data_IF_267366199449
#
_entry.id   IF_267366199449
#
_cell.length_a   1.000
_cell.length_b   1.000
_cell.length_c   1.000
_cell.angle_alpha   90.00
_cell.angle_beta   90.00
_cell.angle_gamma   90.00
#
_symmetry.space_group_name_H-M   'P 1'
#
loop_
_entity.id
_entity.type
_entity.pdbx_description
1 polymer ?
#
# COMPACT_ATOMS: atom_id res chain seq x y z
N UNK A 1 12.08 -15.31 30.03
CA UNK A 1 11.89 -16.75 29.17
C UNK A 1 13.42 -16.68 28.72
N UNK A 2 13.83 -17.90 28.68
CA UNK A 2 15.60 -18.35 28.18
C UNK A 2 15.53 -18.76 27.06
N UNK A 3 16.74 -18.43 26.69
CA UNK A 3 16.88 -18.85 25.00
C UNK A 3 16.74 -19.93 24.37
N UNK A 4 16.88 -21.21 25.43
CA UNK A 4 16.61 -22.65 24.85
C UNK A 4 14.91 -22.62 24.50
N UNK A 5 14.33 -22.06 25.93
CA UNK A 5 13.02 -22.16 25.72
C UNK A 5 11.88 -21.46 24.47
N UNK A 6 12.67 -20.21 23.27
CA UNK A 6 12.63 -19.77 22.66
C UNK A 6 13.30 -20.64 21.16
N UNK A 7 14.52 -21.12 21.45
CA UNK A 7 14.56 -22.24 20.15
C UNK A 7 13.50 -23.61 20.49
N UNK A 8 13.27 -23.85 21.70
CA UNK A 8 12.42 -24.95 21.56
C UNK A 8 10.77 -24.77 21.27
N UNK A 9 10.22 -23.39 20.97
CA UNK A 9 9.19 -23.45 20.68
C UNK A 9 8.79 -23.41 19.43
N UNK A 10 9.82 -22.49 18.88
CA UNK A 10 9.98 -22.37 17.06
C UNK A 10 10.86 -23.96 16.42
N UNK A 11 11.22 -24.89 16.94
CA UNK A 11 11.52 -26.38 16.41
C UNK A 11 10.34 -27.48 16.82
N UNK A 12 8.97 -26.77 17.65
CA UNK A 12 7.74 -27.39 17.62
C UNK A 12 7.16 -27.14 16.32
N UNK A 13 6.79 -25.66 15.64
CA UNK A 13 6.39 -25.68 14.53
C UNK A 13 7.21 -25.70 13.53
N UNK A 14 8.21 -26.19 13.59
CA UNK A 14 8.78 -26.79 12.01
C UNK A 14 8.76 -28.28 12.28
N UNK A 15 8.35 -29.25 13.03
CA UNK A 15 7.99 -30.03 12.68
C UNK A 15 6.73 -31.00 12.38
N UNK A 16 5.60 -30.39 12.26
CA UNK A 16 4.39 -30.44 11.76
C UNK A 16 3.99 -30.01 10.19
N UNK A 17 4.93 -29.51 9.68
CA UNK A 17 4.62 -28.91 8.17
C UNK A 17 5.27 -30.01 6.92
N UNK A 18 5.56 -31.40 7.52
CA UNK A 18 6.62 -32.33 6.38
C UNK A 18 5.74 -33.29 5.70
N UNK A 19 4.70 -32.99 6.16
CA UNK A 19 3.66 -34.15 5.46
C UNK A 19 2.25 -33.87 4.73
N UNK A 20 2.31 -33.15 4.14
CA UNK A 20 0.54 -33.11 3.17
C UNK A 20 1.00 -31.78 2.47
N UNK A 21 1.22 -31.68 1.09
CA UNK A 21 1.04 -30.98 0.43
C UNK A 21 -0.66 -30.95 -0.05
N UNK A 22 -1.56 -29.86 1.42
CA UNK A 22 -2.53 -29.56 0.67
C UNK A 22 -2.63 -28.32 0.08
N UNK A 23 -2.69 -28.61 -1.20
CA UNK A 23 -2.80 -26.94 -2.06
C UNK A 23 -4.29 -26.57 -1.45
N UNK A 24 -3.10 -24.87 -0.99
CA UNK A 24 -4.51 -24.21 -0.25
C UNK A 24 -5.62 -23.75 -1.06
N UNK A 25 -6.70 -24.11 -0.51
CA UNK A 25 -7.73 -24.40 -1.58
C UNK A 25 -8.04 -22.77 -1.82
N UNK A 26 -7.70 -21.87 -1.31
CA UNK A 26 -8.11 -20.62 -1.83
C UNK A 26 -7.40 -20.15 -3.22
N UNK A 27 -6.87 -21.30 -3.66
CA UNK A 27 -6.19 -20.52 -5.52
C UNK A 27 -6.40 -21.52 -6.09
N UNK A 28 -7.43 -22.95 -5.66
CA UNK A 28 -7.74 -24.04 -6.49
C UNK A 28 -9.39 -24.28 -7.27
N UNK A 29 -9.98 -22.95 -7.23
CA UNK A 29 -10.85 -22.92 -7.93
C UNK A 29 -10.86 -21.66 -9.38
N UNK A 30 -10.92 -22.11 -10.30
CA UNK A 30 -11.38 -21.14 -10.97
C UNK A 30 -12.64 -20.58 -11.82
N UNK A 31 -13.40 -20.24 -10.83
CA UNK A 31 -14.75 -19.97 -10.62
C UNK A 31 -14.80 -18.96 -9.44
N UNK A 32 -14.18 -18.33 -8.87
CA UNK A 32 -14.21 -16.83 -8.08
C UNK A 32 -14.22 -15.65 -9.40
N UNK A 33 -15.34 -15.87 -9.89
CA UNK A 33 -15.40 -14.62 -10.65
C UNK A 33 -15.87 -13.07 -9.70
N UNK A 34 -16.60 -13.54 -8.82
CA UNK A 34 -17.30 -12.15 -7.48
C UNK A 34 -16.39 -12.76 -5.92
N UNK A 35 -15.63 -11.44 -5.81
CA UNK A 35 -15.01 -11.78 -4.38
C UNK A 35 -14.75 -9.75 -3.57
N UNK A 36 -14.35 -9.39 -2.97
CA UNK A 36 -14.03 -8.53 -2.10
C UNK A 36 -12.38 -8.53 -1.12
N UNK A 37 -12.14 -7.43 -1.40
CA UNK A 37 -10.83 -6.96 -0.46
C UNK A 37 -10.80 -6.10 0.34
N UNK A 38 -9.82 -6.12 1.31
CA UNK A 38 -10.26 -4.92 2.44
C UNK A 38 -9.30 -3.98 1.95
N UNK A 39 -9.27 -2.81 1.59
CA UNK A 39 -8.05 -2.18 1.57
C UNK A 39 -7.81 -1.32 2.62
N UNK A 40 -6.49 -1.32 3.25
CA UNK A 40 -5.61 -0.28 3.80
C UNK A 40 -4.69 0.44 3.62
N UNK A 41 -4.65 1.48 3.72
CA UNK A 41 -3.48 2.92 3.51
C UNK A 41 -2.56 2.93 4.34
N UNK A 42 -1.75 3.84 4.29
CA UNK A 42 -0.48 3.59 5.55
C UNK A 42 -1.12 4.07 6.35
N UNK A 43 -0.50 3.20 7.57
CA UNK A 43 -0.69 2.36 8.62
C UNK A 43 0.65 3.46 9.30
N UNK A 44 1.44 3.23 9.27
CA UNK A 44 2.02 3.82 10.27
C UNK A 44 2.53 3.48 11.84
N UNK A 45 2.51 2.04 11.95
CA UNK A 45 2.18 1.29 12.98
C UNK A 45 3.43 2.41 13.72
N UNK A 46 2.88 2.46 15.26
CA UNK A 46 4.22 3.21 15.93
C UNK A 46 3.48 3.00 17.13
N UNK A 47 3.59 2.78 18.14
CA UNK A 47 3.10 2.23 19.59
C UNK A 47 3.17 3.67 21.10
N UNK A 48 4.43 3.90 20.82
CA UNK A 48 4.93 5.59 21.71
C UNK A 48 6.36 5.90 20.95
N UNK A 49 6.62 7.16 21.24
CA UNK A 49 8.06 7.63 20.39
C UNK A 49 9.33 7.45 21.04
N UNK A 50 8.94 7.26 23.08
CA UNK A 50 9.12 6.57 23.87
C UNK A 50 9.55 4.81 24.12
N UNK A 51 9.09 4.21 23.23
CA UNK A 51 8.88 2.67 22.87
C UNK A 51 10.23 2.23 22.54
N UNK A 52 10.32 0.92 22.86
CA UNK A 52 11.54 -0.07 22.21
C UNK A 52 11.97 -0.06 21.24
N UNK A 53 10.79 0.71 20.38
CA UNK A 53 11.27 0.51 18.65
C UNK A 53 12.19 1.73 18.61
N UNK A 54 12.38 2.88 19.34
CA UNK A 54 13.12 3.75 19.18
C UNK A 54 14.43 3.77 20.30
N UNK A 55 15.01 2.84 20.48
CA UNK A 55 16.16 2.23 21.02
C UNK A 55 17.70 2.52 20.54
N UNK A 56 18.62 2.11 20.83
CA UNK A 56 20.17 1.97 20.13
C UNK A 56 20.17 2.33 18.98
N UNK A 57 20.20 3.57 19.30
CA UNK A 57 20.25 4.28 17.85
C UNK A 57 21.91 5.17 17.81
N UNK A 58 22.48 4.66 16.50
CA UNK A 58 23.82 5.51 16.08
C UNK A 58 23.61 7.00 15.81
N UNK A 59 24.60 8.15 16.13
CA UNK A 59 24.78 9.71 15.65
C UNK A 59 23.84 9.72 14.97
N UNK A 60 23.76 9.18 13.65
CA UNK A 60 23.25 9.27 12.45
C UNK A 60 21.56 9.55 12.82
N UNK A 61 21.54 8.33 13.22
CA UNK A 61 19.75 7.99 13.61
C UNK A 61 19.12 9.01 14.49
N UNK A 62 20.11 9.32 15.75
CA UNK A 62 19.27 10.57 16.24
C UNK A 62 19.35 11.73 15.96
N UNK A 63 20.15 11.97 14.85
CA UNK A 63 19.66 13.41 14.04
C UNK A 63 18.85 13.30 13.01
N UNK A 64 18.25 12.19 12.85
CA UNK A 64 17.26 12.14 12.01
C UNK A 64 16.12 12.01 12.59
N UNK A 65 15.91 11.36 13.99
CA UNK A 65 15.10 11.16 15.18
C UNK A 65 14.70 12.51 15.25
N UNK A 66 15.61 13.48 15.86
CA UNK A 66 15.29 14.88 16.01
C UNK A 66 14.29 15.55 15.23
N UNK A 67 14.68 15.58 13.37
CA UNK A 67 14.06 16.03 12.50
C UNK A 67 12.84 15.17 12.27
N UNK A 68 12.45 13.81 12.96
CA UNK A 68 11.22 13.49 12.55
C UNK A 68 10.17 13.20 14.06
N UNK A 69 10.88 13.85 14.85
CA UNK A 69 10.15 13.30 16.35
C UNK A 69 8.65 14.04 16.33
N UNK A 70 8.13 15.26 15.73
CA UNK A 70 6.99 15.57 15.73
C UNK A 70 5.67 14.56 15.00
N UNK A 71 6.55 13.94 13.80
CA UNK A 71 6.02 13.12 13.15
C UNK A 71 5.94 11.34 14.49
N UNK A 72 6.85 10.91 14.47
CA UNK A 72 6.44 9.99 15.77
C UNK A 72 5.64 9.92 16.42
N UNK A 73 5.36 11.31 17.35
CA UNK A 73 4.47 12.07 18.74
C UNK A 73 3.12 11.41 17.94
N UNK A 74 3.03 11.76 16.97
CA UNK A 74 1.68 12.21 15.90
C UNK A 74 1.08 11.15 15.68
N UNK A 75 2.28 9.86 14.77
CA UNK A 75 1.76 8.87 14.79
C UNK A 75 1.41 7.91 15.73
N UNK A 76 2.31 7.88 16.95
CA UNK A 76 2.03 6.69 18.08
C UNK A 76 0.62 7.37 18.91
N UNK A 77 0.15 8.58 18.74
CA UNK A 77 -0.77 9.54 19.37
C UNK A 77 -2.33 8.86 18.26
N UNK A 78 -1.85 8.73 17.18
CA UNK A 78 -3.21 8.36 16.54
C UNK A 78 -3.11 6.96 16.56
N UNK A 79 -2.35 6.03 16.70
CA UNK A 79 -2.26 4.81 16.75
C UNK A 79 -3.14 4.27 17.82
N UNK A 80 -2.83 4.80 18.90
CA UNK A 80 -3.69 5.01 20.75
C UNK A 80 -4.87 5.30 20.22
N UNK A 81 -5.78 6.22 19.80
CA UNK A 81 -6.60 6.55 20.05
C UNK A 81 -7.59 6.65 18.38
N UNK A 82 -7.32 6.66 17.09
CA UNK A 82 -8.42 6.01 15.81
C UNK A 82 -7.77 4.86 15.21
N UNK A 83 -6.42 4.20 15.09
CA UNK A 83 -5.92 2.72 14.90
C UNK A 83 -6.83 1.42 15.28
N UNK A 84 -6.71 1.52 16.16
CA UNK A 84 -7.47 0.36 16.52
C UNK A 84 -9.15 0.36 16.18
N UNK A 85 -9.96 1.68 16.74
CA UNK A 85 -10.97 1.37 15.73
C UNK A 85 -11.18 1.29 14.42
N UNK A 86 -10.77 1.95 13.71
CA UNK A 86 -10.55 2.04 12.63
C UNK A 86 -10.29 0.06 11.51
N UNK A 87 -9.21 -0.52 12.57
CA UNK A 87 -9.06 -1.85 11.84
C UNK A 87 -10.34 -2.72 12.76
N UNK A 88 -10.76 -2.17 13.42
CA UNK A 88 -11.95 -3.13 14.01
C UNK A 88 -13.35 -2.65 12.81
N UNK A 89 -13.55 -1.60 12.13
CA UNK A 89 -14.16 -1.05 11.37
C UNK A 89 -13.68 -2.00 10.25
N UNK A 90 -12.35 -1.91 9.64
CA UNK A 90 -12.14 -2.70 8.51
C UNK A 90 -12.50 -4.46 9.13
N UNK A 91 -12.23 -4.82 9.88
CA UNK A 91 -13.09 -6.63 10.60
C UNK A 91 -14.52 -6.20 10.23
N UNK A 92 -15.29 -5.19 10.66
CA UNK A 92 -16.71 -5.37 10.12
C UNK A 92 -17.10 -5.92 8.63
N UNK A 93 -15.85 -5.14 8.31
CA UNK A 93 -16.54 -5.28 6.50
C UNK A 93 -15.97 -6.84 5.92
N UNK A 94 -15.33 -7.40 6.60
CA UNK A 94 -14.80 -8.73 6.05
C UNK A 94 -16.13 -9.22 6.26
N UNK A 95 -16.59 -10.56 4.83
CA UNK A 95 -17.42 -11.14 4.54
C UNK A 95 -17.01 -12.92 3.95
N UNK A 96 -18.21 -13.48 3.84
CA UNK A 96 -17.47 -15.06 3.25
C UNK A 96 -16.64 -14.51 1.77
N UNK A 97 -17.17 -13.67 0.90
CA UNK A 97 -16.54 -13.52 -0.05
C UNK A 97 -15.10 -12.56 -0.59
N UNK A 98 -14.47 -12.34 1.35
CA UNK A 98 -13.19 -11.42 1.29
C UNK A 98 -12.00 -12.36 1.12
N UNK A 99 -11.59 -12.33 0.27
CA UNK A 99 -10.55 -12.99 0.02
C UNK A 99 -9.25 -12.84 0.73
N UNK A 100 -8.84 -11.55 1.03
CA UNK A 100 -7.54 -10.67 1.26
C UNK A 100 -7.55 -9.61 1.77
N UNK A 101 -6.75 -9.11 2.65
CA UNK A 101 -6.39 -7.61 3.10
C UNK A 101 -5.07 -7.20 2.17
N UNK A 102 -5.31 -6.33 1.41
CA UNK A 102 -3.90 -5.44 0.84
C UNK A 102 -4.13 -3.99 1.84
N UNK A 103 -2.46 -4.36 2.20
CA UNK A 103 -1.84 -3.12 2.72
C UNK A 103 -1.06 -2.49 1.90
N UNK A 104 -1.29 -1.21 1.62
CA UNK A 104 -0.65 -0.03 0.61
C UNK A 104 1.22 0.54 1.18
N UNK A 105 1.70 -0.18 1.73
CA UNK A 105 2.63 0.72 2.71
C UNK A 105 2.57 0.97 3.18
N UNK A 106 4.46 1.36 4.24
CA UNK A 106 4.29 2.11 4.89
C UNK A 106 3.48 1.67 6.27
N UNK A 107 3.37 0.44 6.22
CA UNK A 107 3.01 -0.69 7.72
C UNK A 107 3.21 -0.03 8.46
N UNK A 108 4.89 0.04 8.72
CA UNK A 108 5.22 0.79 10.28
C UNK A 108 5.46 2.30 10.20
N UNK A 109 6.00 3.52 11.16
CA UNK A 109 6.75 4.45 11.20
C UNK A 109 7.97 3.89 10.69
N UNK A 110 8.84 2.73 11.15
CA UNK A 110 10.46 2.64 11.13
C UNK A 110 11.04 3.72 11.99
N UNK A 111 12.39 4.22 11.57
CA UNK A 111 13.41 4.72 12.04
C UNK A 111 13.52 3.70 13.37
N UNK A 112 13.83 2.63 13.33
CA UNK A 112 14.61 1.89 14.84
C UNK A 112 15.85 1.79 14.32
N UNK A 113 16.19 2.06 15.89
CA UNK A 113 18.31 1.88 15.46
C UNK A 113 18.82 1.01 15.18
N UNK A 114 17.86 -0.49 14.87
CA UNK A 114 18.71 -1.65 14.49
C UNK A 114 17.54 -2.64 13.92
N UNK A 115 18.37 -3.20 13.13
CA UNK A 115 17.56 -4.28 12.05
C UNK A 115 16.58 -5.06 12.95
N UNK A 116 16.97 -6.11 14.15
CA UNK A 116 16.03 -6.18 15.12
C UNK A 116 14.51 -6.01 15.81
N UNK A 117 15.08 -4.89 16.08
CA UNK A 117 13.82 -3.68 16.54
C UNK A 117 12.99 -3.33 15.37
N UNK A 118 13.72 -3.17 14.36
CA UNK A 118 12.98 -2.82 12.94
C UNK A 118 12.04 -4.09 12.41
N UNK A 119 12.85 -5.56 12.62
CA UNK A 119 11.31 -6.56 12.59
C UNK A 119 10.42 -6.65 13.67
N UNK A 120 10.92 -6.38 14.86
CA UNK A 120 9.70 -6.36 15.69
C UNK A 120 9.06 -5.64 15.59
N UNK A 121 9.08 -4.46 15.37
CA UNK A 121 8.10 -3.54 14.81
C UNK A 121 6.97 -3.84 14.01
N UNK A 122 7.71 -4.34 12.44
CA UNK A 122 7.06 -5.29 11.23
C UNK A 122 6.06 -6.30 11.69
N UNK A 123 6.44 -7.13 12.96
CA UNK A 123 5.63 -8.24 13.29
C UNK A 123 4.90 -7.57 14.38
N UNK A 124 4.71 -6.64 15.12
CA UNK A 124 3.78 -6.39 16.14
C UNK A 124 3.14 -5.33 15.63
N UNK A 125 2.92 -4.73 14.28
CA UNK A 125 2.02 -4.02 13.02
C UNK A 125 1.21 -5.29 12.87
N UNK A 126 2.04 -6.23 12.24
CA UNK A 126 1.48 -7.49 11.33
C UNK A 126 0.40 -8.40 12.58
N UNK A 127 0.70 -8.28 13.75
CA UNK A 127 -0.13 -8.93 14.98
C UNK A 127 -1.61 -7.62 15.40
N UNK A 128 -1.27 -6.60 15.05
CA UNK A 128 -2.23 -5.80 15.27
C UNK A 128 -2.97 -5.79 14.16
N UNK A 129 -3.16 -5.78 12.53
CA UNK A 129 -4.22 -6.40 11.82
C UNK A 129 -4.58 -7.23 12.16
N UNK A 130 -3.77 -7.99 12.27
CA UNK A 130 -4.19 -9.87 12.76
C UNK A 130 -5.14 -9.60 13.20
N UNK A 131 -5.48 -9.17 14.62
CA UNK A 131 -5.59 -9.32 15.61
C UNK A 131 -7.54 -8.53 14.84
N UNK A 132 -7.82 -7.98 14.00
CA UNK A 132 -9.33 -7.48 14.04
C UNK A 132 -9.44 -8.66 12.43
N UNK A 133 -8.61 -8.94 11.74
CA UNK A 133 -8.79 -9.27 10.55
C UNK A 133 -8.40 -10.58 10.47
N UNK A 134 -7.98 -11.24 11.12
CA UNK A 134 -8.08 -13.11 10.92
C UNK A 134 -9.36 -13.50 11.02
N UNK A 135 -9.34 -14.80 9.91
CA UNK A 135 -8.22 -15.02 9.50
C UNK A 135 -7.38 -15.03 7.88
N UNK A 136 -8.30 -13.38 7.43
CA UNK A 136 -8.17 -13.21 6.01
C UNK A 136 -6.83 -12.84 5.74
N UNK A 137 -6.43 -13.57 4.57
CA UNK A 137 -4.83 -13.30 4.47
C UNK A 137 -4.07 -11.73 3.98
N UNK A 138 -3.08 -11.73 4.18
CA UNK A 138 -2.56 -10.33 4.38
C UNK A 138 -1.74 -10.48 3.54
N UNK A 139 -1.56 -9.13 1.98
CA UNK A 139 -0.83 -8.41 1.56
C UNK A 139 -0.37 -7.22 1.94
N UNK A 140 1.14 -7.05 1.98
CA UNK A 140 1.40 -5.59 2.44
C UNK A 140 2.18 -5.00 1.57
N UNK A 141 2.32 -3.90 0.48
CA UNK A 141 3.36 -3.51 -0.02
C UNK A 141 4.33 -3.07 0.48
N UNK A 142 6.24 -2.76 0.20
CA UNK A 142 7.11 -1.99 0.72
C UNK A 142 6.75 -0.59 0.72
N UNK A 143 6.75 0.27 1.83
CA UNK A 143 6.63 1.61 1.67
C UNK A 143 8.20 2.40 2.03
N UNK A 144 7.97 3.69 1.68
CA UNK A 144 9.16 4.40 2.30
C UNK A 144 9.67 4.04 3.70
N UNK A 145 8.89 4.13 4.46
CA UNK A 145 9.08 4.07 6.21
C UNK A 145 9.04 3.01 6.37
N UNK A 146 8.74 1.96 6.02
CA UNK A 146 9.24 0.15 5.78
C UNK A 146 10.69 0.27 5.98
N UNK A 147 11.31 1.08 4.88
CA UNK A 147 12.79 1.03 4.84
C UNK A 147 13.80 1.97 5.55
N UNK A 148 12.72 2.81 6.31
CA UNK A 148 13.52 4.13 7.25
C UNK A 148 14.05 3.44 8.48
N UNK A 149 15.49 3.56 8.42
CA UNK A 149 15.95 3.53 9.69
C UNK A 149 17.17 2.34 9.37
N UNK A 150 18.50 2.03 10.34
CA UNK A 150 19.90 1.56 10.46
C UNK A 150 19.45 -0.14 10.42
N UNK A 151 19.58 -0.37 8.54
CA UNK A 151 19.66 -1.85 8.38
C UNK A 151 17.69 -2.12 8.03
N UNK A 152 16.75 -0.93 7.86
CA UNK A 152 15.76 -1.56 7.74
C UNK A 152 15.11 -1.96 6.18
N UNK A 153 15.80 -1.80 5.36
CA UNK A 153 15.61 -2.34 4.01
C UNK A 153 15.72 -3.77 3.98
N UNK A 154 17.18 -4.24 4.61
CA UNK A 154 17.59 -5.41 4.59
C UNK A 154 16.47 -6.56 5.89
N UNK A 155 16.51 -5.55 6.92
CA UNK A 155 15.58 -6.37 7.94
C UNK A 155 13.81 -6.63 7.04
N UNK A 156 13.45 -5.84 6.36
CA UNK A 156 11.93 -6.16 5.60
C UNK A 156 12.20 -6.92 4.70
N UNK A 157 13.43 -7.35 3.94
CA UNK A 157 13.43 -8.58 2.89
C UNK A 157 13.58 -9.66 4.13
N UNK A 158 14.74 -9.61 4.87
CA UNK A 158 14.32 -10.78 5.54
C UNK A 158 12.96 -11.16 6.27
N UNK A 159 12.17 -9.83 6.88
CA UNK A 159 10.87 -10.99 7.52
C UNK A 159 9.29 -10.63 6.38
N UNK A 160 9.78 -10.23 5.80
CA UNK A 160 8.39 -10.03 4.93
C UNK A 160 7.89 -10.52 3.87
N UNK A 161 9.11 -11.17 2.97
CA UNK A 161 8.91 -12.58 2.07
C UNK A 161 8.29 -13.83 2.71
N UNK A 162 8.80 -13.97 3.86
CA UNK A 162 8.42 -15.48 4.68
C UNK A 162 7.02 -14.96 5.40
N UNK A 163 6.90 -14.03 5.53
CA UNK A 163 5.75 -13.48 6.02
C UNK A 163 4.45 -13.64 4.24
N UNK A 164 4.38 -13.29 3.69
CA UNK A 164 3.73 -13.15 2.53
C UNK A 164 4.06 -14.49 1.74
N UNK A 165 4.84 -15.42 1.99
CA UNK A 165 4.63 -16.74 1.13
C UNK A 165 3.93 -17.54 2.10
N UNK A 166 3.52 -17.50 3.75
CA UNK A 166 2.89 -18.14 4.43
C UNK A 166 1.24 -17.47 4.33
N UNK A 167 1.39 -16.35 3.94
CA UNK A 167 -0.37 -15.91 3.69
C UNK A 167 -0.82 -15.97 2.19
N UNK A 168 0.13 -16.71 1.14
CA UNK A 168 0.12 -16.74 -0.02
C UNK A 168 0.25 -18.31 -0.62
N UNK A 169 0.56 -18.87 0.36
CA UNK A 169 0.39 -20.12 -0.03
C UNK A 169 1.82 -20.57 -0.58
N UNK A 170 2.77 -19.42 -1.86
CA UNK A 170 3.72 -19.77 -2.56
C UNK A 170 4.67 -19.18 -2.25
N UNK A 171 6.29 -19.25 -2.59
CA UNK A 171 7.66 -18.85 -2.88
C UNK A 171 7.31 -17.53 -3.13
N UNK A 172 7.60 -16.23 -2.01
CA UNK A 172 7.73 -14.85 -1.79
C UNK A 172 9.53 -14.99 -1.86
N UNK A 173 10.54 -14.48 -2.51
CA UNK A 173 12.35 -13.89 -2.25
C UNK A 173 12.00 -12.58 -2.18
N UNK A 174 11.42 -11.57 -2.48
CA UNK A 174 11.48 -10.24 -3.03
C UNK A 174 10.56 -9.31 -2.49
N UNK A 175 10.35 -8.32 -2.69
CA UNK A 175 9.34 -6.78 -2.40
C UNK A 175 8.41 -6.63 -3.85
N UNK A 176 8.80 -7.21 -5.21
CA UNK A 176 8.28 -6.98 -6.27
C UNK A 176 7.84 -8.57 -6.36
N UNK A 177 6.69 -8.95 -6.79
CA UNK A 177 6.07 -10.33 -7.06
C UNK A 177 4.20 -10.38 -7.66
N UNK A 178 3.82 -11.34 -7.73
CA UNK A 178 2.74 -11.61 -8.43
C UNK A 178 1.99 -12.67 -7.65
N UNK A 179 0.77 -12.48 -7.69
CA UNK A 179 -0.61 -13.75 -6.89
C UNK A 179 -1.37 -13.88 -7.66
N UNK A 180 -2.80 -14.14 -7.89
CA UNK A 180 -3.81 -14.50 -8.29
C UNK A 180 -4.87 -14.68 -7.69
N UNK A 181 -6.45 -14.23 -7.77
CA UNK A 181 -7.30 -14.67 -7.10
C UNK A 181 -8.34 -14.79 -8.71
N UNK A 182 -8.88 -15.85 -8.53
CA UNK A 182 -9.42 -16.08 -9.53
C UNK A 182 -8.83 -15.80 -11.22
N UNK A 183 -9.49 -15.75 -12.05
CA UNK A 183 -9.17 -14.97 -13.29
C UNK A 183 -8.19 -13.45 -13.49
N UNK A 184 -8.20 -13.07 -12.01
CA UNK A 184 -7.17 -11.74 -12.43
C UNK A 184 -5.94 -11.93 -11.40
N UNK A 185 -5.05 -11.12 -11.81
CA UNK A 185 -3.60 -11.00 -11.39
C UNK A 185 -3.50 -9.66 -10.59
N UNK A 186 -2.79 -9.65 -9.12
CA UNK A 186 -1.91 -8.59 -8.29
C UNK A 186 -0.55 -8.88 -8.85
N UNK A 187 -0.08 -7.49 -9.12
CA UNK A 187 1.40 -7.21 -9.43
C UNK A 187 1.86 -6.25 -8.16
N UNK A 188 2.69 -6.50 -7.32
CA UNK A 188 3.54 -6.17 -6.30
C UNK A 188 4.68 -5.33 -6.41
N UNK A 189 4.86 -4.16 -6.73
CA UNK A 189 5.79 -3.69 -6.92
C UNK A 189 6.39 -2.73 -5.83
N UNK A 190 7.99 -2.96 -5.47
CA UNK A 190 8.74 -1.98 -4.86
C UNK A 190 8.98 -0.70 -5.51
N UNK A 191 7.87 0.09 -5.39
CA UNK A 191 8.22 1.33 -5.86
C UNK A 191 9.38 2.28 -5.78
N UNK A 192 10.08 1.93 -4.63
CA UNK A 192 11.73 2.87 -4.60
C UNK A 192 12.90 2.19 -5.17
N UNK A 193 12.76 0.97 -5.73
CA UNK A 193 13.66 -0.29 -6.16
C UNK A 193 13.02 -1.17 -6.87
N UNK A 194 12.47 -0.74 -7.82
CA UNK A 194 11.92 -1.37 -8.98
C UNK A 194 12.57 -2.20 -9.74
N UNK A 195 12.26 -3.78 -9.45
CA UNK A 195 13.00 -4.95 -10.60
C UNK A 195 12.23 -4.79 -12.06
N UNK A 196 12.47 -3.58 -12.97
CA UNK A 196 11.94 -3.86 -14.28
C UNK A 196 12.04 -4.61 -15.17
N UNK A 197 13.06 -5.57 -15.15
CA UNK A 197 12.76 -6.68 -15.99
C UNK A 197 11.99 -7.86 -15.35
N UNK A 198 11.72 -7.77 -14.12
CA UNK A 198 11.01 -8.70 -13.27
C UNK A 198 9.19 -8.27 -13.60
N UNK A 199 9.50 -6.95 -13.18
CA UNK A 199 8.46 -6.22 -13.84
C UNK A 199 7.33 -6.63 -15.17
N UNK A 200 8.30 -6.74 -16.06
CA UNK A 200 7.99 -6.32 -17.65
C UNK A 200 7.57 -8.31 -17.77
N UNK A 201 7.90 -9.14 -17.11
CA UNK A 201 7.61 -10.58 -17.34
C UNK A 201 6.41 -10.71 -16.67
N UNK A 202 6.24 -10.61 -15.11
CA UNK A 202 4.89 -10.49 -14.72
C UNK A 202 3.83 -9.80 -15.55
N UNK A 203 3.73 -8.28 -16.17
CA UNK A 203 2.74 -8.07 -16.99
C UNK A 203 2.83 -9.12 -18.49
N UNK A 204 4.08 -9.48 -18.82
CA UNK A 204 3.57 -10.75 -19.77
C UNK A 204 2.92 -11.94 -19.96
N UNK A 205 3.24 -12.32 -18.35
CA UNK A 205 2.64 -13.18 -17.53
C UNK A 205 1.40 -13.12 -17.16
N UNK A 206 0.63 -11.95 -17.23
CA UNK A 206 -0.22 -11.64 -16.72
C UNK A 206 -1.46 -11.06 -18.04
N UNK A 207 -1.07 -11.17 -18.95
CA UNK A 207 -1.54 -11.10 -20.90
C UNK A 207 -3.05 -11.08 -21.10
N UNK A 208 -3.09 -12.82 -20.38
CA UNK A 208 -4.56 -13.16 -20.09
C UNK A 208 -5.63 -13.02 -19.07
N UNK A 209 -5.09 -12.50 -17.98
CA UNK A 209 -6.11 -12.19 -16.92
C UNK A 209 -6.97 -11.39 -17.60
N UNK A 210 -7.91 -11.56 -16.59
CA UNK A 210 -9.53 -10.79 -16.84
C UNK A 210 -8.96 -9.11 -16.36
N UNK A 211 -8.68 -8.97 -15.37
CA UNK A 211 -7.70 -7.59 -14.52
C UNK A 211 -6.79 -7.87 -14.30
N UNK A 212 -6.14 -6.82 -14.84
CA UNK A 212 -4.67 -6.57 -13.86
C UNK A 212 -4.38 -5.37 -12.93
N UNK A 213 -4.26 -5.94 -11.28
CA UNK A 213 -4.03 -4.73 -10.90
C UNK A 213 -2.62 -4.76 -10.43
N UNK A 214 -2.12 -3.57 -10.21
CA UNK A 214 -0.78 -3.05 -9.80
C UNK A 214 -1.23 -2.34 -8.48
N UNK A 215 -0.07 -3.25 -7.23
CA UNK A 215 -0.14 -2.71 -6.25
C UNK A 215 1.46 -2.11 -5.72
N UNK A 216 1.25 -0.92 -5.75
CA UNK A 216 2.49 0.42 -5.46
C UNK A 216 2.45 1.25 -3.78
N UNK A 217 3.41 1.40 -3.28
CA UNK A 217 3.04 2.14 -2.49
C UNK A 217 3.24 3.43 -3.34
N UNK A 218 4.23 4.26 -3.87
CA UNK A 218 4.33 5.31 -4.42
C UNK A 218 2.71 5.52 -5.72
N UNK A 219 2.58 6.28 -6.40
CA UNK A 219 1.44 6.64 -7.10
C UNK A 219 2.29 6.11 -8.45
N UNK A 220 1.51 6.13 -8.99
CA UNK A 220 2.13 5.49 -10.75
C UNK A 220 1.85 6.70 -11.67
N UNK A 221 0.25 7.59 -11.16
CA UNK A 221 0.23 8.90 -12.28
C UNK A 221 0.47 9.70 -10.74
N UNK A 222 1.44 10.98 -11.34
CA UNK A 222 1.74 12.32 -10.03
C UNK A 222 0.95 12.69 -9.50
N UNK A 223 0.39 12.71 -8.72
CA UNK A 223 -1.13 13.32 -7.95
C UNK A 223 -0.76 14.61 -8.05
N UNK A 224 0.27 15.31 -7.77
CA UNK A 224 0.21 16.59 -7.42
C UNK A 224 1.87 16.72 -7.43
N UNK A 225 2.25 18.49 -7.71
CA UNK A 225 3.62 18.73 -7.92
C UNK A 225 4.19 19.52 -6.59
N UNK A 226 3.58 18.62 -5.48
CA UNK A 226 4.22 18.90 -3.88
C UNK A 226 4.84 17.49 -3.68
N UNK A 227 4.37 16.27 -4.50
CA UNK A 227 5.15 14.89 -4.45
C UNK A 227 6.31 14.41 -4.31
N UNK A 228 7.10 14.56 -4.05
CA UNK A 228 8.65 14.05 -4.69
C UNK A 228 9.09 12.38 -4.91
N UNK A 229 7.69 11.66 -4.23
CA UNK A 229 8.00 9.77 -4.67
C UNK A 229 6.90 9.32 -5.40
N UNK A 230 6.80 8.62 -6.68
CA UNK A 230 6.31 8.05 -7.51
C UNK A 230 6.79 7.02 -7.16
N UNK A 231 6.18 6.16 -8.15
CA UNK A 231 6.58 4.71 -8.89
C UNK A 231 8.04 4.88 -9.35
N UNK A 232 8.96 4.30 -8.99
CA UNK A 232 10.43 4.54 -9.13
C UNK A 232 11.20 5.52 -8.58
N UNK A 233 10.21 5.34 -7.40
CA UNK A 233 10.90 6.21 -6.18
C UNK A 233 10.86 8.02 -6.37
N UNK A 234 11.72 8.90 -5.66
CA UNK A 234 12.22 9.82 -5.78
C UNK A 234 12.27 10.55 -7.22
N UNK A 235 11.97 11.34 -7.61
CA UNK A 235 11.99 11.71 -9.37
C UNK A 235 13.65 12.47 -9.36
N UNK A 236 14.18 11.69 -10.14
CA UNK A 236 15.79 12.13 -10.61
C UNK A 236 15.70 12.00 -12.29
N UNK A 237 17.16 13.01 -12.44
CA UNK A 237 16.86 12.72 -14.11
C UNK A 237 17.44 11.16 -14.07
N UNK A 238 17.44 11.15 -15.89
CA UNK A 238 17.20 9.67 -15.77
C UNK A 238 16.23 8.69 -15.80
N UNK A 239 15.29 8.65 -14.67
CA UNK A 239 13.95 7.79 -14.24
C UNK A 239 12.96 8.13 -15.63
N UNK A 240 12.69 8.54 -16.11
CA UNK A 240 11.49 9.11 -17.13
C UNK A 240 11.51 8.30 -17.70
N UNK A 241 11.95 7.81 -18.47
CA UNK A 241 12.36 6.97 -19.54
C UNK A 241 11.62 5.48 -18.87
N UNK A 242 12.23 4.94 -18.14
CA UNK A 242 11.45 3.63 -16.93
C UNK A 242 9.81 4.36 -17.19
N UNK A 243 9.53 5.07 -16.05
CA UNK A 243 8.24 5.85 -15.65
C UNK A 243 7.17 5.57 -16.97
N UNK A 244 7.84 6.24 -18.07
CA UNK A 244 7.12 6.43 -19.19
C UNK A 244 6.59 5.04 -19.86
N UNK A 245 7.59 4.04 -20.21
CA UNK A 245 7.38 2.62 -20.28
C UNK A 245 6.42 2.00 -19.47
N UNK A 246 6.52 2.17 -18.33
CA UNK A 246 5.21 1.49 -17.44
C UNK A 246 4.54 2.03 -17.34
N UNK A 247 4.17 3.54 -17.78
CA UNK A 247 2.93 3.86 -18.21
C UNK A 247 2.04 3.17 -19.53
N UNK A 248 2.94 3.19 -20.44
CA UNK A 248 2.35 2.65 -22.18
C UNK A 248 2.05 1.51 -21.39
N UNK A 249 3.00 0.24 -20.80
CA UNK A 249 1.99 -1.03 -20.23
C UNK A 249 1.05 -1.19 -19.67
N UNK A 250 0.98 -0.27 -18.71
CA UNK A 250 0.15 -0.13 -17.76
C UNK A 250 -1.26 0.18 -18.28
N UNK A 251 -0.93 1.13 -19.07
CA UNK A 251 -2.30 1.93 -19.99
C UNK A 251 -2.99 0.91 -20.88
N UNK A 252 -2.17 0.19 -21.89
CA UNK A 252 -2.19 -0.72 -22.79
C UNK A 252 -3.20 -1.86 -21.79
N UNK A 253 -2.55 -2.26 -20.82
CA UNK A 253 -3.75 -3.68 -20.43
C UNK A 253 -4.67 -2.37 -19.63
N UNK A 254 -5.14 -1.70 -19.64
CA UNK A 254 -6.13 -0.88 -18.99
C UNK A 254 -6.06 -1.27 -17.55
N UNK A 255 -5.00 -1.13 -16.58
CA UNK A 255 -4.85 -1.86 -15.14
C UNK A 255 -5.40 -0.63 -14.55
N UNK A 256 -5.68 -1.41 -13.19
CA UNK A 256 -5.95 -0.80 -11.99
C UNK A 256 -4.69 -0.34 -11.13
N UNK A 257 -4.30 0.56 -10.17
CA UNK A 257 -3.54 0.87 -10.05
C UNK A 257 -4.27 1.10 -8.10
N UNK A 258 -3.02 0.34 -7.29
CA UNK A 258 -3.93 0.96 -5.54
C UNK A 258 -2.75 1.31 -5.10
N UNK A 259 -2.65 2.33 -4.32
CA UNK A 259 -1.24 3.01 -4.09
C UNK A 259 -1.81 3.82 -2.49
N UNK A 260 -0.97 4.02 -1.84
CA UNK A 260 -0.91 4.83 -0.94
C UNK A 260 -0.03 6.51 -0.76
N UNK A 261 1.00 6.39 0.65
CA UNK A 261 1.96 7.41 0.33
C UNK A 261 1.39 8.89 0.57
N UNK A 262 0.71 9.45 0.25
CA UNK A 262 0.09 10.75 -0.34
C UNK A 262 -1.00 11.23 0.98
N UNK A 263 -1.48 10.08 1.79
CA UNK A 263 -2.37 10.32 2.77
C UNK A 263 -3.58 10.84 3.11
N UNK A 264 -4.09 10.87 1.36
CA UNK A 264 -4.74 11.07 0.98
C UNK A 264 -6.33 10.05 -0.11
N UNK A 265 -7.26 9.79 0.04
CA UNK A 265 -8.01 9.14 -0.70
C UNK A 265 -8.43 9.86 -1.59
N UNK A 266 -8.01 9.34 -2.60
CA UNK A 266 -8.43 9.82 -4.19
C UNK A 266 -7.92 8.92 -5.26
N UNK A 267 -9.25 8.72 -6.13
CA UNK A 267 -9.21 8.27 -7.56
C UNK A 267 -8.45 9.20 -8.75
N UNK A 268 -8.48 8.45 -9.64
CA UNK A 268 -7.82 9.39 -10.88
C UNK A 268 -8.06 8.43 -12.40
N UNK A 269 -8.92 8.80 -13.16
CA UNK A 269 -8.82 8.19 -14.51
C UNK A 269 -8.27 8.83 -15.02
N UNK A 270 -6.91 8.00 -15.84
CA UNK A 270 -6.00 8.94 -16.73
C UNK A 270 -5.94 7.66 -18.16
N UNK A 271 -6.40 8.24 -18.97
CA UNK A 271 -6.26 7.95 -20.92
C UNK A 271 -4.93 8.07 -21.38
N UNK A 272 -4.62 7.38 -22.44
CA UNK A 272 -3.36 7.77 -23.00
C UNK A 272 -2.31 6.41 -23.77
N UNK A 273 -1.58 6.56 -24.20
CA UNK A 273 -0.43 5.33 -24.65
C UNK A 273 -1.64 4.11 -25.30
N UNK A 274 -2.64 4.22 -25.74
CA UNK A 274 -3.38 3.81 -26.23
C UNK A 274 -3.96 2.33 -25.59
N UNK A 275 -4.44 3.09 -24.09
CA UNK A 275 -5.30 2.29 -22.94
C UNK A 275 -5.61 3.39 -22.07
N UNK A 276 -5.77 2.88 -21.06
CA UNK A 276 -6.64 3.54 -19.25
C UNK A 276 -5.33 3.32 -18.46
N UNK A 277 -5.53 3.83 -17.52
CA UNK A 277 -4.72 3.44 -16.11
C UNK A 277 -6.05 4.55 -15.17
N UNK A 278 -6.15 3.53 -14.37
CA UNK A 278 -7.01 3.95 -12.97
C UNK A 278 -6.66 3.84 -11.66
N UNK A 279 -5.69 4.86 -11.21
CA UNK A 279 -5.56 4.88 -9.91
C UNK A 279 -6.09 5.20 -8.76
N UNK A 280 -6.16 4.81 -7.67
CA UNK A 280 -6.94 4.50 -6.77
C UNK A 280 -6.13 4.85 -5.31
N UNK A 281 -5.88 5.67 -4.69
CA UNK A 281 -4.38 6.00 -3.64
C UNK A 281 -5.88 5.78 -2.41
N UNK A 282 -5.32 5.05 -1.38
CA UNK A 282 -5.92 4.78 0.13
C UNK A 282 -5.35 5.10 1.27
N UNK A 283 -6.14 5.82 2.42
CA UNK A 283 -5.08 6.40 3.38
C UNK A 283 -6.29 6.11 4.53
N UNK A 284 -6.02 5.74 5.43
CA UNK A 284 -6.06 4.43 6.53
C UNK A 284 -6.04 5.43 8.04
N UNK A 285 -4.97 5.78 8.22
CA UNK A 285 -4.73 5.93 9.84
C UNK A 285 -4.21 7.23 9.83
N UNK A 286 -4.17 8.34 8.45
CA UNK A 286 -3.28 9.41 8.92
C UNK A 286 -4.08 10.56 8.99
N UNK A 287 -5.07 11.17 7.83
CA UNK A 287 -5.80 12.27 7.80
C UNK A 287 -7.16 12.20 8.83
N UNK A 288 -7.82 13.32 8.62
CA UNK A 288 -9.29 14.05 9.52
C UNK A 288 -10.38 12.75 8.72
N UNK A 289 -10.44 11.77 9.57
CA UNK A 289 -11.63 10.91 9.36
C UNK A 289 -12.86 11.37 9.25
N UNK A 290 -13.07 12.44 9.72
CA UNK A 290 -14.51 13.10 9.88
C UNK A 290 -14.77 14.20 8.97
N UNK A 291 -13.94 14.80 8.02
CA UNK A 291 -14.04 15.70 6.81
C UNK A 291 -15.08 14.87 5.42
N UNK A 292 -15.99 15.61 5.07
CA UNK A 292 -16.55 15.54 4.08
C UNK A 292 -15.72 14.44 2.45
N UNK A 293 -16.62 13.41 1.92
CA UNK A 293 -16.12 12.31 1.21
C UNK A 293 -15.26 12.98 0.25
N UNK A 294 -15.59 13.72 -0.13
CA UNK A 294 -15.45 14.61 -1.61
C UNK A 294 -15.34 16.07 -1.37
N UNK A 295 -14.01 15.97 -1.64
CA UNK A 295 -13.80 17.84 -1.44
C UNK A 295 -13.00 18.97 -2.69
N UNK A 296 -12.68 17.76 -3.62
CA UNK A 296 -12.79 18.54 -5.07
C UNK A 296 -12.82 16.93 -5.93
N UNK A 297 -13.52 17.53 -6.79
CA UNK A 297 -14.37 16.21 -7.93
C UNK A 297 -14.16 17.09 -9.06
N UNK A 298 -13.41 17.14 -10.43
CA UNK A 298 -12.96 17.69 -11.59
C UNK A 298 -13.12 16.40 -12.71
N UNK A 299 -13.73 16.72 -13.70
CA UNK A 299 -13.79 16.15 -15.06
C UNK A 299 -12.79 17.01 -15.96
N UNK A 300 -11.76 15.71 -17.05
CA UNK A 300 -11.10 16.92 -17.56
C UNK A 300 -10.15 17.58 -17.53
N UNK A 301 -9.05 17.66 -18.07
CA UNK A 301 -7.45 17.56 -17.65
C UNK A 301 -7.16 18.74 -17.38
N UNK A 302 -8.30 20.30 -18.22
CA UNK A 302 -8.14 21.53 -18.05
C UNK A 302 -8.37 21.91 -16.35
N UNK A 303 -9.34 20.76 -16.28
CA UNK A 303 -9.88 20.80 -14.18
C UNK A 303 -9.08 20.36 -12.90
N UNK A 304 -7.94 19.47 -13.86
CA UNK A 304 -6.92 19.17 -12.93
C UNK A 304 -6.14 20.16 -12.54
N UNK A 305 -5.63 20.04 -11.22
CA UNK A 305 -5.24 21.16 -10.50
C UNK A 305 -3.82 20.91 -9.71
N UNK A 306 -2.24 20.87 -10.09
CA UNK A 306 -1.10 20.67 -9.17
C UNK A 306 -1.38 21.01 -8.13
N UNK A 307 -2.35 22.17 -7.72
CA UNK A 307 -2.51 22.60 -6.05
C UNK A 307 -3.84 22.22 -5.52
N UNK A 308 -4.43 21.19 -5.78
CA UNK A 308 -5.80 20.73 -5.44
C UNK A 308 -5.76 20.18 -4.22
N UNK A 309 -3.95 19.53 -3.83
CA UNK A 309 -3.81 18.77 -2.45
C UNK A 309 -2.74 19.70 -1.57
N UNK A 310 -2.25 20.65 -2.49
CA UNK A 310 -1.86 22.57 -1.57
C UNK A 310 -2.66 22.90 -0.71
N UNK A 311 -3.20 22.25 0.91
CA UNK A 311 -4.10 23.49 1.29
C UNK A 311 -3.07 24.74 2.11
N UNK A 312 -1.54 24.48 2.07
CA UNK A 312 -1.15 25.07 2.96
C UNK A 312 -0.09 25.61 1.43
N UNK A 313 -0.19 27.09 1.78
CA UNK A 313 0.84 27.46 0.04
C UNK A 313 2.29 27.47 0.97
N UNK A 314 2.71 27.22 1.80
CA UNK A 314 4.10 26.82 2.56
C UNK A 314 4.66 25.81 1.63
N UNK A 315 3.75 25.03 1.11
CA UNK A 315 4.77 23.83 0.23
C UNK A 315 4.81 24.16 -1.13
N UNK A 316 6.94 24.68 -1.36
CA UNK A 316 6.88 25.10 -2.62
C UNK A 316 6.61 23.87 -3.39
N UNK A 317 6.16 24.09 -4.58
CA UNK A 317 5.86 22.22 -5.45
C UNK A 317 7.62 22.62 -5.64
N UNK A 318 7.71 21.27 -5.79
CA UNK A 318 9.13 20.48 -6.75
C UNK A 318 9.17 21.14 -8.29
N UNK A 319 10.29 21.93 -8.90
CA UNK A 319 9.82 21.81 -10.04
C UNK A 319 9.97 20.35 -10.59
N UNK A 320 10.86 19.28 -10.45
CA UNK A 320 10.58 18.83 -11.19
C UNK A 320 9.25 17.55 -10.97
N UNK A 321 8.99 17.76 -9.96
CA UNK A 321 7.69 17.11 -9.55
C UNK A 321 6.65 17.59 -10.08
N UNK A 322 6.43 18.82 -10.66
CA UNK A 322 5.63 19.65 -11.73
C UNK A 322 5.71 19.37 -13.09
N UNK A 323 7.00 19.64 -13.22
CA UNK A 323 7.15 18.84 -14.75
C UNK A 323 7.02 17.68 -15.07
N UNK A 324 6.81 16.66 -14.27
CA UNK A 324 6.12 15.57 -14.55
C UNK A 324 4.73 15.75 -14.34
N UNK A 325 4.36 16.16 -13.49
CA UNK A 325 2.92 16.01 -13.52
C UNK A 325 2.34 16.79 -14.57
N UNK A 326 2.72 17.85 -15.36
CA UNK A 326 2.44 17.88 -16.33
C UNK A 326 2.52 17.26 -17.58
N UNK A 327 2.97 16.24 -18.04
CA UNK A 327 3.22 15.11 -18.62
C UNK A 327 2.11 14.42 -18.34
N UNK A 328 1.59 13.99 -17.51
CA UNK A 328 0.58 13.18 -17.25
C UNK A 328 -0.91 13.86 -17.16
N UNK A 329 -0.98 15.27 -17.03
CA UNK A 329 -2.26 15.82 -17.10
C UNK A 329 -2.88 16.05 -18.32
N UNK A 330 -2.58 15.98 -19.71
CA UNK A 330 -3.13 15.98 -20.65
C UNK A 330 -4.24 14.93 -20.77
N UNK A 331 -3.89 13.54 -20.11
CA UNK A 331 -4.48 12.31 -20.39
C UNK A 331 -5.96 12.23 -18.67
N UNK A 332 -5.60 12.76 -17.95
CA UNK A 332 -6.86 12.92 -16.79
C UNK A 332 -7.65 13.03 -17.16
N UNK A 333 -8.76 12.49 -16.93
CA UNK A 333 -10.21 12.44 -17.49
C UNK A 333 -11.17 13.20 -16.08
N UNK A 334 -11.23 11.97 -15.32
CA UNK A 334 -11.75 11.97 -13.92
C UNK A 334 -10.67 12.31 -12.77
N UNK A 335 -10.89 12.87 -11.98
CA UNK A 335 -10.19 12.97 -10.35
C UNK A 335 -11.04 13.69 -9.51
N UNK A 336 -11.25 12.45 -8.27
CA UNK A 336 -11.95 12.62 -7.40
C UNK A 336 -10.73 12.60 -5.53
N UNK A 337 -11.06 13.71 -5.25
CA UNK A 337 -10.29 13.60 -3.74
C UNK A 337 -10.56 13.89 -2.54
N UNK A 338 -10.44 13.32 -1.87
CA UNK A 338 -10.71 13.65 -0.05
C UNK A 338 -9.27 13.40 0.66
N UNK A 339 -9.62 14.76 1.82
CA UNK A 339 -8.65 14.29 2.53
C UNK A 339 -8.86 13.56 4.08
N UNK A 340 -10.08 12.57 3.84
CA UNK A 340 -10.71 11.93 4.78
C UNK A 340 -10.01 10.83 4.69
N UNK A 341 -9.52 9.89 5.66
CA UNK A 341 -8.84 8.50 5.77
C UNK A 341 -9.81 7.43 6.74
N UNK A 342 -9.77 6.09 5.65
CA UNK A 342 -10.75 5.36 6.46
C UNK A 342 -10.72 3.86 6.03
N UNK A 343 -11.69 2.65 5.95
CA UNK A 343 -11.77 1.37 5.84
C UNK A 343 -12.48 1.43 4.41
N UNK A 344 -11.96 0.47 3.44
CA UNK A 344 -11.86 0.31 2.10
C UNK A 344 -12.76 -0.96 1.92
N UNK A 345 -13.38 -1.46 0.85
CA UNK A 345 -13.84 -2.46 0.55
C UNK A 345 -13.85 -2.40 -0.53
N UNK A 346 -13.23 -3.53 -1.53
CA UNK A 346 -13.24 -3.53 -2.97
C UNK A 346 -13.73 -4.48 -3.38
N UNK A 347 -14.78 -4.36 -3.88
CA UNK A 347 -15.61 -5.43 -4.91
C UNK A 347 -15.16 -5.44 -6.41
N UNK A 348 -14.92 -6.83 -6.31
CA UNK A 348 -14.44 -7.23 -7.97
C UNK A 348 -16.00 -8.35 -8.28
N UNK A 349 -16.64 -7.97 -9.40
CA UNK A 349 -17.56 -8.58 -10.50
C UNK A 349 -17.06 -9.16 -11.79
N UNK A 350 -16.73 -10.29 -12.21
CA UNK A 350 -16.13 -9.90 -13.30
C UNK A 350 -14.97 -8.88 -13.69
N UNK A 351 -15.43 -8.25 -14.62
CA UNK A 351 -14.50 -7.28 -14.84
C UNK A 351 -15.12 -5.58 -14.45
N UNK A 352 -16.06 -5.59 -13.40
CA UNK A 352 -16.60 -4.65 -12.90
C UNK A 352 -15.66 -4.25 -11.45
N UNK A 353 -14.82 -3.38 -11.00
CA UNK A 353 -14.24 -3.08 -9.75
C UNK A 353 -14.53 -1.87 -9.12
N UNK A 354 -15.11 -1.80 -8.44
CA UNK A 354 -15.73 -0.51 -7.21
C UNK A 354 -15.02 -0.51 -5.99
N UNK A 355 -14.87 0.42 -5.46
CA UNK A 355 -14.36 0.09 -4.05
C UNK A 355 -15.60 1.29 -2.85
N UNK A 356 -15.82 0.52 -2.26
CA UNK A 356 -16.97 1.47 -0.88
C UNK A 356 -15.69 1.41 -0.23
N UNK A 357 -15.97 2.98 -0.02
CA UNK A 357 -15.04 3.81 1.04
C UNK A 357 -16.09 4.10 2.31
N UNK A 358 -15.23 3.88 3.63
CA UNK A 358 -16.21 4.54 5.45
C UNK A 358 -15.48 5.19 5.70
N UNK A 359 -15.43 6.37 6.16
CA UNK A 359 -14.78 7.46 6.74
C UNK A 359 -14.86 7.11 8.17
N UNK A 360 -13.31 7.25 8.47
CA UNK A 360 -13.26 7.15 9.96
C UNK A 360 -13.33 5.44 10.62
N UNK A 361 -14.37 5.50 11.73
CA UNK A 361 -14.94 4.42 12.69
C UNK A 361 -16.22 4.45 11.69
N UNK A 362 -16.75 5.15 10.28
CA UNK A 362 -18.19 4.87 10.14
C UNK A 362 -18.81 3.20 9.79
N UNK A 363 -20.07 3.63 10.23
CA UNK A 363 -20.82 1.87 10.15
C UNK A 363 -21.63 2.13 8.60
N UNK A 364 -21.60 3.31 8.03
CA UNK A 364 -21.99 3.57 6.97
C UNK A 364 -20.88 4.12 5.59
N UNK A 365 -21.38 3.23 4.53
CA UNK A 365 -20.28 3.81 3.49
C UNK A 365 -21.15 5.34 3.13
N UNK A 366 -19.65 5.76 3.02
CA UNK A 366 -19.37 7.35 2.64
C UNK A 366 -19.05 7.35 1.27
N UNK A 367 -18.59 6.96 0.99
CA UNK A 367 -18.75 6.87 -1.26
C UNK A 367 -18.68 5.55 -1.61
N UNK A 368 -18.75 5.93 -3.03
CA UNK A 368 -18.14 4.88 -3.57
C UNK A 368 -17.28 4.91 -5.27
N UNK A 369 -16.26 4.56 -5.41
CA UNK A 369 -15.53 4.38 -6.35
C UNK A 369 -15.65 3.31 -7.12
N UNK A 370 -16.23 4.09 -8.59
CA UNK A 370 -16.10 2.98 -9.89
C UNK A 370 -14.86 3.09 -10.65
N UNK A 371 -14.14 1.89 -10.16
CA UNK A 371 -12.63 1.98 -11.08
C UNK A 371 -12.88 1.44 -12.29
N UNK A 372 -13.51 0.74 -12.92
CA UNK A 372 -13.88 -0.39 -13.53
C UNK A 372 -15.42 -0.68 -14.80
#
# INVERSE_FOLDING_TARGET
MDRREFLASSAAALAGLALGGTSNPLFAKKADRDYNMILLGDTHFDVAPESVYHSEYTEEDLARLERHRKEFVRNGEMWKERCPRMLKRAGCLVDEQTKMVLQAGDLIQGDCGNPLIHKKMLSDAVAKIKEELSPVPLVSVIGNHDMRGTGARKAYLEFMPELLSRELGKVIDGSTFSFEVGDDVYIVMDFNKPDDALIDRLLDDSKDARNTFILSHGPVIPINGGNRWFFHGRNKPGQNEARLHFRREFAQRNTIVICGHTHVTEMIDWYGDGGRITQMTVSSVWSKPERGVYEVEAEGSENYRADYVLKDNSAKMDPSAFELFEQYRPGVKRYILSDAAGSYKMKVSGRRVRIEFYAGDSSRKSAEFVLR
#
